data_IF_725035007815
#
_entry.id   IF_725035007815
#
_cell.length_a   1.000
_cell.length_b   1.000
_cell.length_c   1.000
_cell.angle_alpha   90.00
_cell.angle_beta   90.00
_cell.angle_gamma   90.00
#
_symmetry.space_group_name_H-M   'P 1'
#
loop_
_entity.id
_entity.type
_entity.pdbx_description
1 polymer ?
#
# COMPACT_ATOMS: atom_id res chain seq x y z
N UNK A 1 5.47 -2.24 6.20
CA UNK A 1 5.64 -2.47 4.88
C UNK A 1 7.22 -2.60 4.58
N UNK A 2 7.80 -3.90 3.76
CA UNK A 2 9.28 -3.73 3.18
C UNK A 2 8.90 -4.29 1.46
N UNK A 3 9.80 -4.05 0.65
CA UNK A 3 10.05 -4.92 -0.31
C UNK A 3 11.59 -4.47 -0.87
N UNK A 4 11.42 -5.48 -2.23
CA UNK A 4 13.18 -5.18 -2.84
C UNK A 4 13.65 -6.79 -2.23
N UNK A 5 13.85 -7.40 -3.87
CA UNK A 5 14.24 -8.69 -3.81
C UNK A 5 13.67 -9.60 -3.00
N UNK A 6 12.64 -9.73 -2.32
CA UNK A 6 11.80 -10.47 -1.84
C UNK A 6 11.48 -11.40 -2.26
N UNK A 7 11.76 -12.77 -2.47
CA UNK A 7 11.56 -13.65 -3.62
C UNK A 7 11.12 -15.07 -2.68
N UNK A 8 11.15 -15.50 -1.52
CA UNK A 8 11.04 -16.76 -0.86
C UNK A 8 10.31 -16.00 0.19
N UNK A 9 9.69 -17.58 1.17
CA UNK A 9 9.47 -17.47 2.12
C UNK A 9 10.19 -16.79 3.76
N UNK A 10 11.41 -17.41 3.27
CA UNK A 10 12.60 -16.82 3.88
C UNK A 10 12.99 -15.48 4.12
N UNK A 11 12.78 -15.01 3.04
CA UNK A 11 12.74 -13.31 2.89
C UNK A 11 11.74 -12.81 3.88
N UNK A 12 10.54 -13.38 3.76
CA UNK A 12 9.29 -12.78 4.33
C UNK A 12 9.48 -12.69 5.76
N UNK A 13 10.21 -13.86 6.24
CA UNK A 13 10.38 -14.73 7.76
C UNK A 13 11.57 -13.41 7.79
N UNK A 14 12.42 -12.96 7.39
CA UNK A 14 13.23 -12.47 7.77
C UNK A 14 13.17 -10.69 7.88
N UNK A 15 11.90 -10.14 7.04
CA UNK A 15 11.40 -9.07 7.03
C UNK A 15 10.46 -8.86 7.85
N UNK A 16 9.81 -9.86 8.41
CA UNK A 16 8.67 -9.92 9.86
C UNK A 16 9.58 -9.53 10.74
N UNK A 17 10.51 -10.50 11.07
CA UNK A 17 11.23 -10.61 11.97
C UNK A 17 11.60 -9.01 12.90
N UNK A 18 12.51 -8.12 11.64
CA UNK A 18 12.57 -7.24 11.18
C UNK A 18 11.85 -5.81 11.47
N UNK A 19 10.31 -6.34 11.41
CA UNK A 19 9.26 -5.22 11.86
C UNK A 19 8.24 -5.05 10.74
N UNK A 20 8.46 -5.95 9.63
CA UNK A 20 7.55 -5.43 8.77
C UNK A 20 6.13 -5.97 8.85
N UNK A 21 5.26 -6.09 8.70
CA UNK A 21 4.27 -6.31 8.29
C UNK A 21 2.73 -6.87 7.06
N UNK A 22 3.89 -5.98 5.86
CA UNK A 22 3.30 -6.36 4.58
C UNK A 22 4.88 -6.68 3.93
N UNK A 23 4.36 -7.07 2.60
CA UNK A 23 5.49 -7.63 1.63
C UNK A 23 5.58 -7.36 0.50
N UNK A 24 6.09 -6.35 -0.10
CA UNK A 24 6.30 -6.02 -1.89
C UNK A 24 6.92 -7.01 -2.40
N UNK A 25 6.23 -7.83 -3.48
CA UNK A 25 6.94 -8.15 -4.42
C UNK A 25 6.64 -8.21 -6.08
N UNK A 26 7.89 -7.42 -6.54
CA UNK A 26 7.53 -7.49 -8.06
C UNK A 26 8.43 -8.24 -8.60
N UNK A 27 9.69 -8.05 -8.51
CA UNK A 27 10.84 -9.16 -9.54
C UNK A 27 10.33 -10.69 -9.69
N UNK A 28 10.16 -11.38 -8.68
CA UNK A 28 9.53 -12.92 -8.71
C UNK A 28 8.81 -13.19 -9.38
N UNK A 29 7.00 -12.07 -9.08
CA UNK A 29 5.79 -12.40 -9.67
C UNK A 29 6.61 -12.21 -11.17
N UNK A 30 7.17 -10.94 -11.46
CA UNK A 30 7.44 -11.37 -13.15
C UNK A 30 8.37 -12.39 -13.88
N UNK A 31 9.32 -12.85 -12.89
CA UNK A 31 9.57 -14.30 -13.74
C UNK A 31 8.90 -15.10 -13.55
N UNK A 32 8.17 -15.13 -13.05
CA UNK A 32 6.98 -16.51 -12.96
C UNK A 32 5.82 -16.25 -13.96
N UNK A 33 5.51 -14.64 -14.43
CA UNK A 33 4.81 -14.86 -15.76
C UNK A 33 5.61 -14.62 -16.66
N UNK A 34 7.16 -14.85 -16.41
CA UNK A 34 8.05 -15.66 -17.93
C UNK A 34 8.75 -14.64 -18.31
N UNK A 35 9.26 -13.61 -17.35
CA UNK A 35 10.39 -12.56 -17.39
C UNK A 35 11.19 -13.21 -17.52
N UNK A 36 12.33 -13.50 -18.40
CA UNK A 36 14.03 -14.16 -18.67
C UNK A 36 15.02 -13.09 -17.90
N UNK A 37 14.95 -12.11 -17.06
CA UNK A 37 16.13 -11.30 -16.83
C UNK A 37 17.19 -10.88 -17.80
N UNK A 38 16.50 -10.58 -18.81
CA UNK A 38 17.29 -9.94 -20.28
C UNK A 38 18.02 -8.58 -19.60
N UNK A 39 17.17 -7.51 -18.93
CA UNK A 39 17.58 -6.19 -18.50
C UNK A 39 17.27 -4.84 -19.53
N UNK A 40 16.30 -5.73 -20.99
CA UNK A 40 15.90 -4.60 -21.68
C UNK A 40 15.19 -3.79 -21.86
N UNK A 41 14.44 -3.69 -20.69
CA UNK A 41 12.35 -3.33 -20.36
C UNK A 41 12.24 -2.45 -20.97
N UNK A 42 13.51 -0.71 -20.59
CA UNK A 42 13.74 0.34 -21.38
C UNK A 42 13.53 0.37 -22.85
N UNK A 43 14.22 -0.85 -23.90
CA UNK A 43 14.13 -0.48 -24.86
C UNK A 43 13.01 -1.19 -25.78
N UNK A 44 11.96 -1.29 -24.86
CA UNK A 44 10.34 -1.84 -25.78
C UNK A 44 10.58 -2.93 -26.21
N UNK A 45 11.73 -3.51 -26.17
CA UNK A 45 12.10 -4.91 -26.96
C UNK A 45 12.12 -6.29 -26.15
N UNK A 46 11.17 -6.17 -25.19
CA UNK A 46 10.94 -7.76 -24.20
C UNK A 46 10.72 -8.91 -25.05
N UNK A 47 11.48 -10.01 -25.18
CA UNK A 47 11.09 -11.15 -26.38
C UNK A 47 10.33 -11.93 -25.92
N UNK A 48 9.60 -11.93 -24.87
CA UNK A 48 8.53 -12.52 -23.55
C UNK A 48 7.69 -11.76 -23.74
N UNK A 49 6.89 -10.63 -24.11
CA UNK A 49 6.01 -9.82 -24.02
C UNK A 49 5.83 -9.30 -22.60
N UNK A 50 6.64 -9.52 -21.81
CA UNK A 50 6.59 -8.97 -20.73
C UNK A 50 6.11 -7.49 -20.20
N UNK A 51 7.60 -6.65 -20.63
CA UNK A 51 7.53 -5.00 -20.91
C UNK A 51 7.77 -4.33 -21.84
N UNK A 52 6.80 -4.73 -22.84
CA UNK A 52 6.59 -3.64 -24.36
C UNK A 52 5.23 -3.76 -24.32
N UNK A 53 5.08 -3.12 -25.32
CA UNK A 53 4.28 -2.01 -26.11
C UNK A 53 3.90 -2.66 -27.40
N UNK A 54 4.71 -3.08 -28.08
CA UNK A 54 4.83 -3.80 -29.33
C UNK A 54 3.90 -4.81 -29.31
N UNK A 55 2.47 -4.93 -30.31
CA UNK A 55 1.91 -5.79 -30.25
C UNK A 55 2.13 -7.16 -30.68
N UNK A 56 3.07 -7.06 -31.18
CA UNK A 56 3.83 -8.40 -32.17
C UNK A 56 4.61 -8.86 -31.21
N UNK A 57 5.44 -8.37 -29.71
CA UNK A 57 5.88 -8.90 -28.56
C UNK A 57 5.47 -9.09 -27.57
N UNK A 58 3.63 -8.04 -27.71
CA UNK A 58 3.19 -8.43 -26.49
C UNK A 58 1.73 -9.82 -26.82
N UNK A 59 1.81 -10.28 -27.90
CA UNK A 59 1.61 -11.53 -27.99
C UNK A 59 2.20 -12.48 -28.01
N UNK A 60 3.65 -12.58 -27.41
CA UNK A 60 4.42 -13.96 -26.94
C UNK A 60 4.02 -14.05 -25.64
N UNK A 61 3.55 -13.07 -24.88
CA UNK A 61 3.27 -12.96 -23.24
C UNK A 61 2.38 -14.49 -23.28
N UNK A 62 2.82 -15.35 -22.01
CA UNK A 62 2.59 -16.29 -21.82
C UNK A 62 1.72 -16.84 -20.37
N UNK A 63 2.34 -15.58 -19.74
CA UNK A 63 1.90 -15.61 -18.39
C UNK A 63 0.48 -15.46 -18.01
N UNK A 64 0.17 -16.47 -16.78
CA UNK A 64 -1.18 -16.67 -16.39
C UNK A 64 -1.27 -16.47 -14.90
N UNK A 65 -2.81 -15.95 -14.64
CA UNK A 65 -2.83 -15.89 -13.52
C UNK A 65 -2.58 -17.01 -11.98
N UNK A 66 -2.84 -18.02 -12.95
CA UNK A 66 -2.75 -19.04 -12.02
C UNK A 66 -0.97 -18.78 -11.57
N UNK A 67 -0.25 -18.97 -12.47
CA UNK A 67 1.49 -18.73 -12.23
C UNK A 67 1.49 -18.00 -11.04
N UNK A 68 1.26 -16.85 -10.87
CA UNK A 68 1.65 -16.28 -9.52
C UNK A 68 1.10 -16.28 -8.38
N UNK A 69 -0.35 -17.11 -8.35
CA UNK A 69 -1.41 -17.58 -7.45
C UNK A 69 -0.16 -19.04 -6.62
N UNK A 70 -0.29 -19.67 -7.65
CA UNK A 70 0.98 -20.83 -7.18
C UNK A 70 1.77 -20.31 -6.61
N UNK A 71 2.44 -19.61 -7.43
CA UNK A 71 4.10 -19.01 -6.34
C UNK A 71 3.59 -18.31 -5.01
N UNK A 72 2.70 -17.42 -5.32
CA UNK A 72 2.43 -16.98 -3.49
C UNK A 72 1.95 -17.80 -2.52
N UNK A 73 1.38 -19.15 -2.96
CA UNK A 73 0.61 -20.03 -2.24
C UNK A 73 2.12 -21.25 -1.72
N UNK A 74 3.28 -21.60 -2.73
CA UNK A 74 5.01 -21.78 -2.33
C UNK A 74 5.51 -20.68 -1.21
N UNK A 75 5.26 -19.55 -1.82
CA UNK A 75 6.20 -18.97 -0.42
C UNK A 75 5.31 -18.97 0.65
N UNK A 76 4.02 -18.52 0.93
CA UNK A 76 3.08 -18.98 2.05
C UNK A 76 3.00 -20.06 2.72
N UNK A 77 3.66 -21.59 1.67
CA UNK A 77 3.91 -22.64 2.90
C UNK A 77 5.61 -22.34 3.52
N UNK A 78 6.24 -21.81 2.49
CA UNK A 78 7.52 -21.49 2.88
C UNK A 78 7.49 -20.81 4.32
N UNK A 79 6.86 -19.81 4.65
CA UNK A 79 6.98 -19.32 5.55
C UNK A 79 5.86 -19.84 6.92
N UNK A 80 4.68 -20.53 6.45
CA UNK A 80 4.56 -21.56 7.48
C UNK A 80 5.87 -22.35 8.29
N UNK A 81 6.07 -23.10 7.24
CA UNK A 81 7.39 -24.15 7.77
C UNK A 81 8.14 -23.40 8.51
N UNK A 82 8.83 -22.08 8.15
CA UNK A 82 9.51 -21.27 9.30
C UNK A 82 8.74 -21.14 10.26
N UNK A 83 7.29 -20.55 10.06
CA UNK A 83 6.62 -20.04 11.56
C UNK A 83 6.40 -21.28 12.88
N UNK A 84 6.30 -22.36 11.97
CA UNK A 84 6.45 -23.66 12.75
C UNK A 84 7.44 -24.46 13.61
N UNK A 85 8.81 -23.94 13.15
CA UNK A 85 10.64 -23.64 13.13
C UNK A 85 10.68 -23.22 14.53
N UNK A 86 10.15 -21.43 14.23
CA UNK A 86 9.83 -20.72 15.95
C UNK A 86 8.77 -20.61 16.24
N UNK A 87 7.78 -22.30 16.87
CA UNK A 87 7.24 -22.06 17.46
C UNK A 87 6.38 -21.18 17.64
N UNK A 88 5.76 -20.59 16.27
CA UNK A 88 4.99 -19.05 16.15
C UNK A 88 3.74 -19.82 15.32
N UNK A 89 2.40 -19.21 15.38
CA UNK A 89 0.96 -20.01 15.41
C UNK A 89 0.70 -18.85 14.03
N UNK A 90 1.34 -17.41 14.29
CA UNK A 90 0.79 -16.37 12.98
C UNK A 90 1.98 -15.71 12.90
N UNK A 91 1.71 -15.03 11.63
CA UNK A 91 2.86 -13.87 10.98
C UNK A 91 3.08 -13.23 11.91
N UNK A 92 1.62 -12.13 12.43
CA UNK A 92 1.35 -11.38 13.19
C UNK A 92 2.89 -11.27 14.73
N UNK A 93 2.37 -12.86 15.31
CA UNK A 93 3.43 -13.09 16.40
C UNK A 93 5.23 -13.27 15.88
N UNK A 94 5.60 -12.98 14.90
CA UNK A 94 6.70 -12.78 14.08
C UNK A 94 7.33 -11.41 14.30
N UNK A 95 6.37 -10.31 14.08
CA UNK A 95 6.55 -9.14 13.55
C UNK A 95 7.19 -8.38 14.77
N UNK A 96 8.70 -7.86 14.37
CA UNK A 96 9.39 -7.05 14.97
C UNK A 96 10.21 -8.23 16.55
N UNK A 97 9.96 -9.42 15.92
CA UNK A 97 10.94 -10.41 17.12
C UNK A 97 12.19 -10.56 17.11
N UNK A 98 12.86 -9.57 16.95
CA UNK A 98 14.38 -9.19 16.23
C UNK A 98 15.99 -10.30 17.48
N UNK A 99 14.78 -10.64 18.17
CA UNK A 99 15.41 -11.74 19.40
C UNK A 99 15.32 -13.29 18.99
N UNK A 100 14.82 -13.46 17.44
CA UNK A 100 15.00 -14.69 16.91
C UNK A 100 15.65 -14.80 15.72
N UNK A 101 16.26 -13.51 15.81
CA UNK A 101 17.80 -13.45 14.71
C UNK A 101 18.39 -13.22 15.30
N UNK A 102 20.14 -14.09 14.30
CA UNK A 102 21.21 -13.77 15.34
C UNK A 102 21.64 -14.42 13.87
N UNK A 103 23.30 -13.16 13.35
CA UNK A 103 24.58 -13.45 12.99
C UNK A 103 24.58 -14.83 12.67
N UNK A 104 24.98 -15.69 11.89
CA UNK A 104 25.88 -16.57 11.06
C UNK A 104 27.13 -16.82 11.57
N UNK A 105 27.15 -17.89 12.66
CA UNK A 105 28.50 -18.39 13.71
C UNK A 105 29.51 -18.80 12.31
N UNK A 106 28.86 -19.25 11.48
CA UNK A 106 29.76 -19.91 10.61
C UNK A 106 29.66 -19.11 9.28
N UNK A 107 29.62 -18.12 8.45
CA UNK A 107 29.45 -17.08 7.21
C UNK A 107 30.15 -18.08 6.57
N UNK A 108 29.82 -18.03 5.01
CA UNK A 108 30.31 -18.63 3.96
C UNK A 108 31.47 -17.67 3.39
N UNK A 109 31.49 -16.11 3.51
CA UNK A 109 32.63 -15.60 3.21
C UNK A 109 33.12 -15.06 4.63
N UNK A 110 33.92 -15.19 4.99
CA UNK A 110 35.00 -14.53 6.26
C UNK A 110 35.11 -12.69 6.12
N UNK A 111 34.91 -12.05 5.49
CA UNK A 111 34.39 -10.83 5.28
C UNK A 111 33.34 -10.34 6.22
N UNK A 112 32.00 -11.40 6.13
CA UNK A 112 30.75 -11.09 6.81
C UNK A 112 31.11 -11.18 8.32
N UNK A 113 32.11 -11.44 8.93
CA UNK A 113 32.71 -11.73 10.29
C UNK A 113 32.97 -9.94 10.60
N UNK A 114 32.80 -9.14 9.43
CA UNK A 114 33.63 -7.84 10.04
C UNK A 114 32.52 -6.77 9.50
N UNK A 115 31.34 -7.27 9.78
CA UNK A 115 29.64 -6.64 9.42
C UNK A 115 29.12 -6.89 10.99
N UNK A 116 28.67 -5.52 11.91
CA UNK A 116 28.31 -5.42 13.06
C UNK A 116 26.80 -5.29 12.82
N UNK A 117 25.77 -5.92 13.29
CA UNK A 117 24.54 -6.30 13.35
C UNK A 117 23.31 -5.83 14.44
N UNK A 118 23.95 -5.54 15.53
CA UNK A 118 23.73 -5.20 16.53
C UNK A 118 22.45 -4.13 17.19
N UNK A 119 22.98 -2.80 15.81
CA UNK A 119 21.78 -1.51 15.07
C UNK A 119 20.54 -2.21 14.88
N UNK A 120 20.70 -3.07 13.71
CA UNK A 120 19.43 -4.12 12.87
C UNK A 120 19.10 -5.32 13.96
N UNK A 121 19.59 -5.47 15.04
CA UNK A 121 19.09 -6.69 15.56
C UNK A 121 18.28 -6.36 16.77
N UNK A 122 18.56 -4.85 17.34
CA UNK A 122 18.61 -4.25 18.69
C UNK A 122 16.86 -4.20 18.93
N UNK A 123 16.61 -5.11 19.57
CA UNK A 123 15.07 -5.63 20.06
C UNK A 123 14.18 -4.17 20.84
N UNK A 124 13.12 -4.01 19.87
CA UNK A 124 12.31 -2.93 19.94
C UNK A 124 11.42 -2.92 21.78
N UNK A 125 11.03 -3.77 22.14
CA UNK A 125 10.54 -4.36 23.25
C UNK A 125 11.24 -4.20 24.69
N UNK A 126 12.70 -4.70 24.28
CA UNK A 126 13.38 -4.11 25.60
C UNK A 126 14.02 -2.55 25.68
N UNK A 127 13.73 -1.51 24.54
CA UNK A 127 13.67 -0.61 24.50
C UNK A 127 12.37 -0.02 25.02
N UNK A 128 11.17 -0.60 24.86
CA UNK A 128 9.96 0.22 24.89
C UNK A 128 9.25 -0.59 25.45
N UNK A 129 9.46 -1.02 26.60
CA UNK A 129 8.41 -2.79 27.30
C UNK A 129 6.62 -2.47 27.27
N UNK A 130 6.41 -1.01 27.32
CA UNK A 130 5.27 -0.72 27.23
C UNK A 130 4.30 -0.53 25.43
N UNK A 131 5.40 -0.27 24.82
CA UNK A 131 4.82 -0.41 23.25
C UNK A 131 4.52 -1.72 22.57
N UNK A 132 3.54 -1.90 21.82
CA UNK A 132 3.06 -2.90 20.95
C UNK A 132 3.85 -2.67 19.95
N UNK A 133 4.75 -4.55 19.42
CA UNK A 133 5.09 -4.25 17.91
C UNK A 133 4.75 -5.09 17.55
N UNK A 134 3.71 -5.17 17.28
CA UNK A 134 2.30 -6.40 16.37
C UNK A 134 1.85 -5.33 15.61
N UNK A 135 2.27 -5.54 14.25
CA UNK A 135 1.56 -4.93 13.18
C UNK A 135 0.55 -4.98 12.99
N UNK A 136 -0.14 -4.12 11.92
CA UNK A 136 -1.53 -4.19 11.26
C UNK A 136 -1.95 -2.55 11.14
N UNK A 137 -2.91 -2.73 10.52
CA UNK A 137 -3.31 -0.94 10.62
C UNK A 137 -4.38 -0.73 11.56
N UNK A 138 -3.62 0.74 12.16
CA UNK A 138 -5.12 1.46 12.69
C UNK A 138 -5.51 2.40 11.82
N UNK A 139 -7.38 2.23 11.54
CA UNK A 139 -8.05 3.33 10.62
C UNK A 139 -7.61 4.60 11.07
N UNK A 140 -7.18 5.23 10.28
CA UNK A 140 -6.83 6.40 10.53
C UNK A 140 -8.52 7.51 10.21
N UNK A 141 -9.21 8.13 11.50
CA UNK A 141 -10.11 9.20 10.99
C UNK A 141 -9.46 10.23 11.13
N UNK A 142 -9.61 10.60 9.71
CA UNK A 142 -9.70 12.06 9.30
C UNK A 142 -11.33 12.27 9.47
N UNK A 143 -10.71 13.52 10.66
CA UNK A 143 -12.48 14.19 10.56
C UNK A 143 -12.06 15.63 10.05
N UNK A 144 -13.87 15.74 9.43
CA UNK A 144 -14.29 16.70 8.31
C UNK A 144 -13.93 18.10 8.90
N UNK A 145 -13.36 19.22 8.57
CA UNK A 145 -13.87 20.41 9.10
C UNK A 145 -15.13 20.45 9.48
N UNK A 146 -15.82 21.56 10.48
CA UNK A 146 -16.94 21.91 10.70
C UNK A 146 -17.46 22.71 9.12
N UNK A 147 -17.01 23.22 8.60
CA UNK A 147 -17.66 23.91 7.43
C UNK A 147 -18.21 22.82 6.54
N UNK A 148 -17.66 22.08 5.69
CA UNK A 148 -17.21 20.89 4.73
C UNK A 148 -18.67 20.08 5.63
N UNK A 149 -18.38 19.68 6.67
CA UNK A 149 -19.63 18.81 7.05
C UNK A 149 -21.37 19.25 7.24
N UNK A 150 -20.99 20.43 7.59
CA UNK A 150 -22.16 21.04 7.32
C UNK A 150 -22.89 21.39 5.92
N UNK A 151 -21.90 21.57 4.68
CA UNK A 151 -22.51 21.54 3.49
C UNK A 151 -22.54 20.75 3.41
N UNK A 152 -22.38 19.58 3.28
CA UNK A 152 -22.23 18.41 2.87
C UNK A 152 -23.56 17.51 3.09
N UNK A 153 -24.26 18.12 4.41
CA UNK A 153 -25.52 17.38 5.24
C UNK A 153 -26.69 18.29 4.18
N UNK A 154 -25.88 19.15 3.67
CA UNK A 154 -26.94 20.03 2.79
C UNK A 154 -27.02 19.64 1.46
N UNK A 155 -26.16 18.71 0.75
CA UNK A 155 -26.13 18.74 -0.45
C UNK A 155 -26.52 17.22 -0.43
N UNK A 156 -27.28 16.39 0.72
CA UNK A 156 -27.69 15.14 0.36
C UNK A 156 -29.56 15.65 -0.55
N UNK A 157 -29.57 16.79 -0.99
CA UNK A 157 -30.62 17.20 -1.89
C UNK A 157 -30.44 17.43 -3.38
N UNK A 158 -29.18 17.77 -3.22
CA UNK A 158 -28.66 17.83 -4.76
C UNK A 158 -28.65 16.26 -5.18
N UNK A 159 -28.02 15.23 -4.33
CA UNK A 159 -28.38 13.69 -4.80
C UNK A 159 -29.17 13.28 -5.05
N UNK A 160 -30.02 13.72 -4.64
CA UNK A 160 -31.42 13.18 -5.14
C UNK A 160 -31.89 13.04 -6.18
N UNK A 161 -33.03 12.30 -6.87
CA UNK A 161 -33.69 12.29 -8.40
C UNK A 161 -34.35 13.62 -8.81
N UNK A 162 -34.59 14.16 -7.91
CA UNK A 162 -35.03 15.49 -7.93
C UNK A 162 -34.34 16.64 -7.79
N UNK A 163 -33.27 16.22 -8.03
CA UNK A 163 -31.72 17.33 -6.98
C UNK A 163 -31.12 18.50 -8.77
N UNK A 164 -31.70 19.79 -8.12
CA UNK A 164 -31.43 20.97 -8.73
C UNK A 164 -30.01 21.91 -8.67
N UNK A 165 -29.90 22.68 -9.44
CA UNK A 165 -28.39 23.67 -8.67
C UNK A 165 -28.70 24.00 -7.18
N UNK A 166 -27.89 23.69 -6.45
CA UNK A 166 -27.72 24.54 -5.08
C UNK A 166 -26.54 25.24 -5.03
N UNK A 167 -26.80 26.87 -4.26
CA UNK A 167 -25.84 27.84 -4.07
C UNK A 167 -25.67 27.95 -2.78
N UNK A 168 -24.67 28.25 -2.03
CA UNK A 168 -23.77 28.43 -0.74
C UNK A 168 -23.60 29.64 -1.06
N UNK A 169 -24.28 30.51 -0.24
CA UNK A 169 -23.51 32.22 0.16
C UNK A 169 -23.16 32.52 0.76
N UNK A 170 -22.03 33.17 1.26
CA UNK A 170 -21.32 33.61 2.37
C UNK A 170 -20.82 33.19 3.53
N UNK A 171 -20.07 31.66 3.01
CA UNK A 171 -19.41 31.09 3.72
C UNK A 171 -17.95 31.15 4.27
N UNK A 172 -17.91 31.62 5.66
CA UNK A 172 -16.10 31.60 5.72
C UNK A 172 -15.35 30.33 6.06
N UNK A 173 -14.24 30.87 5.31
CA UNK A 173 -13.17 29.75 5.12
C UNK A 173 -12.08 30.49 5.91
N UNK A 174 -11.23 29.14 6.77
CA UNK A 174 -10.12 30.14 7.53
C UNK A 174 -8.73 28.98 6.73
N UNK A 175 -7.82 29.49 7.09
CA UNK A 175 -6.17 28.71 6.88
C UNK A 175 -6.75 26.65 7.91
N UNK A 176 -7.13 27.11 8.89
CA UNK A 176 -7.41 25.52 8.98
C UNK A 176 -8.25 24.37 8.67
N UNK A 177 -9.63 25.44 7.63
CA UNK A 177 -10.42 24.28 6.81
C UNK A 177 -8.97 23.84 5.36
N UNK A 178 -8.74 22.82 4.81
CA UNK A 178 -7.59 22.21 4.44
C UNK A 178 -8.45 21.30 3.79
N UNK A 179 -7.92 21.16 2.93
CA UNK A 179 -8.99 19.74 1.67
C UNK A 179 -10.04 20.20 1.47
N UNK A 180 -10.36 21.32 1.34
CA UNK A 180 -11.96 21.42 1.31
C UNK A 180 -12.59 21.65 -0.05
N UNK A 181 -13.89 20.85 0.28
CA UNK A 181 -14.50 20.33 -1.24
C UNK A 181 -13.61 19.09 -1.58
N UNK A 182 -13.00 18.51 -1.06
CA UNK A 182 -12.49 17.10 -1.30
C UNK A 182 -13.24 16.02 -0.91
N UNK A 183 -14.10 16.19 -0.14
CA UNK A 183 -14.88 15.58 0.59
C UNK A 183 -16.43 15.32 -0.46
N UNK A 184 -16.87 16.41 -0.79
CA UNK A 184 -18.04 17.06 -1.40
C UNK A 184 -17.37 16.37 -2.92
N UNK A 185 -16.39 16.47 -3.60
CA UNK A 185 -15.94 15.87 -4.78
C UNK A 185 -15.86 14.44 -4.83
N UNK A 186 -15.24 13.56 -3.60
CA UNK A 186 -15.76 12.26 -3.51
C UNK A 186 -16.80 11.66 -3.75
N UNK A 187 -17.78 12.49 -2.84
CA UNK A 187 -19.37 12.45 -2.84
C UNK A 187 -19.86 12.12 -3.88
N UNK A 188 -20.24 13.25 -5.13
CA UNK A 188 -19.67 13.29 -6.56
C UNK A 188 -19.34 12.01 -7.62
N UNK A 189 -18.13 12.17 -6.64
CA UNK A 189 -17.20 11.23 -7.79
C UNK A 189 -17.85 9.64 -7.50
N UNK A 190 -18.18 9.42 -6.79
CA UNK A 190 -18.74 8.02 -5.76
C UNK A 190 -19.98 7.35 -6.34
N UNK A 191 -21.13 8.74 -6.62
CA UNK A 191 -22.34 8.02 -7.03
C UNK A 191 -22.16 8.25 -8.34
N UNK A 192 -21.52 9.27 -8.98
CA UNK A 192 -21.65 9.68 -10.57
C UNK A 192 -20.59 9.26 -11.41
N UNK A 193 -19.48 8.38 -10.98
CA UNK A 193 -17.83 8.29 -11.75
C UNK A 193 -17.61 9.88 -12.75
N UNK A 194 -16.93 9.25 -13.73
CA UNK A 194 -16.95 10.94 -14.61
C UNK A 194 -17.40 11.73 -15.08
N UNK A 195 -19.21 11.40 -15.20
CA UNK A 195 -20.12 12.43 -15.41
C UNK A 195 -20.22 13.50 -14.47
N UNK A 196 -20.16 13.11 -13.58
CA UNK A 196 -20.33 13.75 -12.67
C UNK A 196 -21.69 14.45 -12.54
N UNK A 197 -21.93 15.33 -12.07
CA UNK A 197 -23.11 16.32 -11.76
C UNK A 197 -23.82 16.56 -13.60
N UNK A 198 -24.48 15.80 -14.17
CA UNK A 198 -25.72 16.05 -15.06
C UNK A 198 -26.66 16.69 -15.17
N UNK A 199 -26.45 17.38 -16.39
CA UNK A 199 -28.21 18.51 -16.77
C UNK A 199 -28.02 19.63 -15.57
N UNK A 200 -29.34 19.58 -14.99
CA UNK A 200 -29.44 20.92 -14.63
C UNK A 200 -28.61 21.59 -13.29
N UNK A 201 -27.69 20.43 -12.57
CA UNK A 201 -27.62 19.88 -11.19
C UNK A 201 -25.98 20.50 -11.03
N UNK A 202 -25.88 21.32 -9.76
CA UNK A 202 -24.28 21.60 -10.37
C UNK A 202 -24.60 22.24 -8.68
N UNK A 203 -23.17 22.71 -8.19
CA UNK A 203 -23.30 22.86 -7.06
C UNK A 203 -21.97 24.05 -6.94
N UNK A 204 -22.44 25.42 -6.12
CA UNK A 204 -21.73 26.50 -6.56
C UNK A 204 -21.57 26.48 -4.85
N UNK A 205 -20.26 27.12 -4.31
CA UNK A 205 -19.86 27.52 -2.95
C UNK A 205 -19.25 29.10 -3.09
N UNK A 206 -19.47 29.84 -2.79
CA UNK A 206 -19.10 31.37 -2.32
C UNK A 206 -18.30 31.42 -1.08
N UNK A 207 -17.85 31.12 -0.77
CA UNK A 207 -16.62 31.74 0.39
C UNK A 207 -15.71 32.62 0.53
N UNK A 208 -15.71 32.87 2.21
CA UNK A 208 -14.89 34.24 2.40
C UNK A 208 -14.07 33.64 2.62
N UNK A 209 -12.48 34.38 2.99
CA UNK A 209 -11.44 34.25 3.79
C UNK A 209 -9.83 33.68 3.55
N UNK A 210 -9.33 32.91 3.84
CA UNK A 210 -7.90 32.18 3.43
C UNK A 210 -8.54 31.11 3.53
N UNK A 211 -8.52 30.32 2.38
CA UNK A 211 -8.34 28.52 2.32
C UNK A 211 -7.28 28.22 3.08
N UNK A 212 -7.11 27.12 3.57
CA UNK A 212 -6.08 25.95 3.80
C UNK A 212 -5.73 25.15 2.60
N UNK A 213 -4.61 24.30 2.93
CA UNK A 213 -3.92 23.87 2.44
C UNK A 213 -4.98 22.73 1.36
N UNK A 214 -4.30 22.69 0.32
CA UNK A 214 -5.36 22.07 -1.04
C UNK A 214 -6.89 21.92 -0.73
#
# INVERSE_FOLDING_TARGET
QADGQIRTGRDVMIAALLGADEFGMSTAPLIVLGCTMMRKCHLNTCPVGVATQDPILRAKFEGKPEHVVNYMFMVAEEVRYFLSKLGLRKLEDAVGRTDLLYASSNPVNKKATMLEFGSILKNAQQMFPNVSIRGGSVKQVIELGALETQLLTELEEVFSEAGHHKVFDNKFITNLDRTFGTRISYEISKRYGELGLEGSRSITINLKGHAGQS
#
